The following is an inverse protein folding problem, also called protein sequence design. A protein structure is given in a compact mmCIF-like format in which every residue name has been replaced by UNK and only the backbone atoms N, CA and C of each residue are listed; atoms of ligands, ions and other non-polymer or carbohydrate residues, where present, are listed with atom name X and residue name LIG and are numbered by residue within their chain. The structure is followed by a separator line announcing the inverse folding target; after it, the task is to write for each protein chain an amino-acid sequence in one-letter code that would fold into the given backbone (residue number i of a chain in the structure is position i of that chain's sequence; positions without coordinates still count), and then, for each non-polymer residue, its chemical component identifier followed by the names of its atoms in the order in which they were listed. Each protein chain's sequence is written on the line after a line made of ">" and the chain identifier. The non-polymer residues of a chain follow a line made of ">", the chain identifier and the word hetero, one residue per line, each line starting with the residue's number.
data_IF_481603004864
#
_entry.id   IF_481603004864
#
_cell.length_a   1.000
_cell.length_b   1.000
_cell.length_c   1.000
_cell.angle_alpha   90.00
_cell.angle_beta   90.00
_cell.angle_gamma   90.00
#
_symmetry.space_group_name_H-M   'P 1'
#
loop_
_entity.id
_entity.type
_entity.pdbx_description
1 polymer ?
#
# COMPACT_ATOMS: atom_id res chain seq x y z
N UNK A 1 -1.28 -13.17 16.52
CA UNK A 1 -1.52 -14.43 15.74
C UNK A 1 -1.84 -14.06 14.40
N UNK A 2 -1.32 -13.74 13.25
CA UNK A 2 -1.38 -13.23 12.25
C UNK A 2 -2.04 -14.41 11.21
N UNK A 3 -3.21 -14.04 10.65
CA UNK A 3 -3.90 -14.66 9.39
C UNK A 3 -3.91 -13.50 7.89
N UNK A 4 -3.20 -13.76 7.57
CA UNK A 4 -2.93 -12.90 6.36
C UNK A 4 -4.61 -12.00 5.61
N UNK A 5 -3.79 -10.65 5.27
CA UNK A 5 -4.66 -9.71 4.33
C UNK A 5 -5.72 -8.97 5.34
N UNK A 6 -6.27 -7.50 5.41
CA UNK A 6 -6.99 -7.18 5.57
C UNK A 6 -8.13 -7.49 5.97
N UNK A 7 -8.97 -8.55 7.21
CA UNK A 7 -9.72 -8.69 7.26
C UNK A 7 -11.01 -7.59 7.15
N UNK A 8 -11.36 -7.38 5.74
CA UNK A 8 -12.35 -7.24 5.71
C UNK A 8 -13.23 -8.23 6.08
N UNK A 9 -14.49 -8.00 6.78
CA UNK A 9 -15.04 -8.70 7.24
C UNK A 9 -15.44 -10.14 6.72
N UNK A 10 -15.33 -10.16 5.44
CA UNK A 10 -15.42 -11.52 4.65
C UNK A 10 -14.39 -11.76 3.43
N UNK A 11 -13.25 -12.18 4.34
CA UNK A 11 -11.73 -12.72 3.75
C UNK A 11 -12.33 -13.92 2.22
N UNK A 12 -13.47 -14.31 2.96
CA UNK A 12 -13.81 -15.56 1.57
C UNK A 12 -14.59 -15.38 0.38
N UNK A 13 -14.80 -13.60 -0.08
CA UNK A 13 -15.73 -12.76 -0.97
C UNK A 13 -14.66 -12.93 -1.68
N UNK A 14 -15.67 -13.29 -3.34
CA UNK A 14 -14.54 -13.25 -4.17
C UNK A 14 -14.66 -12.03 -4.89
N UNK A 15 -13.60 -10.81 -4.72
CA UNK A 15 -13.94 -9.52 -5.05
C UNK A 15 -13.83 -9.55 -6.57
N UNK A 16 -12.96 -10.44 -6.81
CA UNK A 16 -12.49 -10.28 -8.37
C UNK A 16 -13.51 -10.70 -9.40
N UNK A 17 -14.48 -11.58 -8.64
CA UNK A 17 -15.50 -11.79 -9.59
C UNK A 17 -16.47 -10.84 -9.45
N UNK A 18 -16.65 -10.15 -8.55
CA UNK A 18 -17.54 -8.95 -7.85
C UNK A 18 -17.00 -7.57 -8.98
N UNK A 19 -16.07 -7.87 -9.59
CA UNK A 19 -14.69 -6.69 -10.34
C UNK A 19 -14.81 -5.67 -9.14
N UNK A 20 -14.70 -5.83 -8.03
CA UNK A 20 -14.12 -4.96 -6.98
C UNK A 20 -13.19 -4.63 -6.14
N UNK A 21 -12.63 -3.75 -5.96
CA UNK A 21 -11.31 -4.05 -5.20
C UNK A 21 -11.76 -2.77 -3.42
N UNK A 22 -11.30 -3.73 -2.43
CA UNK A 22 -11.52 -3.08 -0.88
C UNK A 22 -10.14 -2.74 -0.86
N UNK A 23 -11.24 -1.48 -0.15
CA UNK A 23 -10.25 -0.42 0.09
C UNK A 23 -10.58 0.10 1.75
N UNK A 24 -11.73 -0.73 2.12
CA UNK A 24 -11.73 0.15 3.97
C UNK A 24 -12.66 -0.59 4.18
N UNK A 25 -13.10 -0.27 5.48
CA UNK A 25 -14.50 -0.36 6.65
C UNK A 25 -15.20 0.77 6.64
N UNK A 26 -16.17 1.03 6.71
CA UNK A 26 -17.28 1.84 6.68
C UNK A 26 -18.44 1.74 7.94
N UNK A 27 -18.32 2.59 8.40
CA UNK A 27 -20.03 2.45 9.71
C UNK A 27 -20.99 2.68 9.61
N UNK A 28 -22.05 1.73 8.95
CA UNK A 28 -23.50 2.40 8.91
C UNK A 28 -23.96 2.33 10.09
N UNK A 29 -24.69 3.63 10.94
CA UNK A 29 -25.53 3.73 11.62
C UNK A 29 -24.65 3.23 13.26
N UNK A 30 -25.55 2.53 13.65
CA UNK A 30 -25.84 1.70 14.68
C UNK A 30 -25.11 0.88 14.86
N UNK A 31 -23.86 0.72 14.60
CA UNK A 31 -22.97 -0.48 15.00
C UNK A 31 -22.40 -1.31 13.81
N UNK A 32 -22.80 -1.99 12.84
CA UNK A 32 -22.73 -2.27 11.60
C UNK A 32 -21.14 -1.94 10.77
N UNK A 33 -19.98 -2.50 11.18
CA UNK A 33 -19.15 -2.49 9.91
C UNK A 33 -18.99 -3.05 8.72
N UNK A 34 -19.30 -2.27 7.39
CA UNK A 34 -19.30 -2.77 6.22
C UNK A 34 -17.89 -2.38 5.46
N UNK A 35 -17.66 -3.59 4.27
CA UNK A 35 -16.71 -3.54 3.63
C UNK A 35 -16.79 -2.49 2.78
N UNK A 36 -16.13 -1.74 2.38
CA UNK A 36 -16.04 -0.21 1.28
C UNK A 36 -14.94 -0.97 0.28
N UNK A 37 -15.45 -0.93 -0.69
CA UNK A 37 -14.88 -1.47 -1.89
C UNK A 37 -15.11 -0.14 -3.16
N UNK A 38 -13.94 -0.14 -4.56
CA UNK A 38 -14.36 1.14 -5.67
C UNK A 38 -14.20 -0.26 -6.79
N UNK A 39 -15.06 -0.15 -7.97
CA UNK A 39 -14.72 -0.59 -9.15
C UNK A 39 -13.43 0.27 -9.92
N UNK A 40 -13.17 -0.62 -11.24
CA UNK A 40 -12.14 0.02 -11.91
C UNK A 40 -12.53 1.54 -12.59
N UNK A 41 -14.34 1.55 -12.41
CA UNK A 41 -14.55 3.12 -13.32
C UNK A 41 -14.28 4.25 -11.42
N UNK A 42 -13.80 3.88 -10.41
CA UNK A 42 -13.91 4.94 -9.55
C UNK A 42 -15.23 4.94 -8.53
N UNK A 43 -16.41 4.25 -8.76
CA UNK A 43 -17.41 3.89 -8.05
C UNK A 43 -17.44 3.46 -6.15
N UNK A 44 -17.64 3.79 -5.91
CA UNK A 44 -17.96 3.05 -4.17
C UNK A 44 -18.80 2.52 -3.67
N UNK A 45 -18.20 1.63 -3.24
CA UNK A 45 -19.61 0.31 -2.95
C UNK A 45 -19.08 -0.12 -1.46
N UNK A 46 -20.49 -0.14 -0.77
CA UNK A 46 -20.65 -1.32 0.02
C UNK A 46 -21.46 -1.94 0.66
N UNK A 47 -20.77 -3.21 1.00
CA UNK A 47 -21.13 -4.69 1.18
C UNK A 47 -21.24 -5.19 2.71
N UNK A 48 -22.49 -5.41 2.99
CA UNK A 48 -22.71 -6.03 4.14
C UNK A 48 -21.87 -7.35 4.65
N UNK A 49 -22.19 -7.60 6.14
CA UNK A 49 -21.09 -8.91 6.13
C UNK A 49 -22.04 -10.09 5.86
N UNK A 50 -23.00 -10.09 5.74
CA UNK A 50 -23.77 -10.79 5.17
C UNK A 50 -24.26 -10.62 3.75
N UNK A 51 -24.05 -9.83 3.27
CA UNK A 51 -24.88 -9.71 2.02
C UNK A 51 -23.76 -9.80 0.99
N UNK A 52 -23.66 -10.67 -0.30
CA UNK A 52 -23.48 -10.91 -1.19
C UNK A 52 -23.39 -9.39 -2.17
N UNK A 53 -24.60 -8.49 -2.08
CA UNK A 53 -25.24 -7.35 -2.88
C UNK A 53 -24.44 -6.17 -2.37
N UNK A 54 -23.26 -5.60 -3.41
CA UNK A 54 -22.71 -4.33 -3.79
C UNK A 54 -23.70 -3.35 -3.91
N UNK A 55 -23.98 -2.31 -2.29
CA UNK A 55 -24.50 -1.24 -2.78
C UNK A 55 -24.12 0.19 -3.41
N UNK A 56 -24.36 0.61 -4.61
CA UNK A 56 -23.14 1.91 -5.01
C UNK A 56 -23.79 2.78 -4.13
N UNK A 57 -22.60 3.41 -3.77
CA UNK A 57 -22.27 4.80 -2.87
C UNK A 57 -22.47 5.88 -3.80
N UNK A 58 -23.04 7.00 -3.24
CA UNK A 58 -22.88 8.50 -3.72
C UNK A 58 -21.79 9.20 -3.58
N UNK A 59 -20.67 8.92 -4.59
CA UNK A 59 -19.38 9.55 -4.79
C UNK A 59 -19.44 10.68 -4.06
N UNK A 60 -20.30 11.95 -4.89
CA UNK A 60 -20.44 13.42 -3.79
C UNK A 60 -20.87 13.54 -2.83
N UNK A 61 -21.51 13.18 -1.97
CA UNK A 61 -21.81 12.90 -0.72
C UNK A 61 -20.94 12.32 -0.08
N UNK A 62 -20.07 11.34 -0.65
CA UNK A 62 -18.82 10.13 0.06
C UNK A 62 -17.42 10.87 -0.36
N UNK A 63 -17.23 11.59 -1.54
CA UNK A 63 -15.98 11.90 -1.90
C UNK A 63 -15.36 12.79 -0.65
N UNK A 64 -15.38 13.60 -0.16
CA UNK A 64 -14.63 14.42 0.65
C UNK A 64 -14.29 13.62 2.13
N UNK A 65 -15.42 13.02 2.42
CA UNK A 65 -15.31 11.87 4.05
C UNK A 65 -13.77 10.86 3.67
N UNK A 66 -14.33 10.10 2.64
CA UNK A 66 -12.87 9.42 2.03
C UNK A 66 -11.77 10.42 1.61
N UNK A 67 -11.70 10.94 1.11
CA UNK A 67 -11.02 11.77 1.57
C UNK A 67 -9.82 12.66 2.80
N UNK A 68 -10.95 13.05 3.88
CA UNK A 68 -10.87 13.48 5.12
C UNK A 68 -9.68 11.93 5.63
N UNK A 69 -10.30 10.72 5.99
CA UNK A 69 -10.46 9.90 6.19
C UNK A 69 -8.58 9.18 5.58
N UNK A 70 -8.33 9.15 4.16
CA UNK A 70 -7.16 9.34 3.72
C UNK A 70 -6.20 10.33 4.12
N UNK A 71 -6.58 11.68 4.61
CA UNK A 71 -5.93 12.64 4.81
C UNK A 71 -5.02 12.13 6.43
N UNK A 72 -6.47 11.63 7.10
CA UNK A 72 -5.31 11.15 8.23
C UNK A 72 -4.95 9.76 8.22
N UNK A 73 -5.28 9.05 7.53
CA UNK A 73 -4.33 7.57 7.34
C UNK A 73 -3.03 8.26 6.49
N UNK A 74 -2.88 9.09 5.82
CA UNK A 74 -1.46 8.82 5.09
C UNK A 74 -0.84 10.00 5.76
N UNK A 75 -0.96 10.62 6.62
CA UNK A 75 -0.55 11.79 7.58
C UNK A 75 0.04 10.55 8.80
N UNK A 76 -0.44 9.63 9.38
CA UNK A 76 0.17 9.17 10.63
C UNK A 76 1.25 8.18 9.46
N UNK A 77 0.85 7.88 8.25
CA UNK A 77 2.35 7.09 7.80
C UNK A 77 3.07 7.54 7.13
N UNK A 78 2.77 8.90 6.56
CA UNK A 78 4.02 9.51 5.93
C UNK A 78 4.61 10.57 6.26
N UNK A 79 3.36 11.63 7.37
CA UNK A 79 3.53 12.50 7.98
C UNK A 79 2.99 14.01 6.84
N UNK A 80 3.01 14.96 7.29
CA UNK A 80 2.69 16.37 6.65
C UNK A 80 2.50 16.66 5.10
N UNK A 81 3.73 15.71 4.56
CA UNK A 81 4.11 15.82 3.05
C UNK A 81 3.43 14.36 2.26
N UNK A 82 2.90 13.85 2.81
CA UNK A 82 2.50 12.30 2.84
C UNK A 82 2.11 12.66 0.77
N UNK A 83 1.16 13.16 0.35
CA UNK A 83 1.32 13.83 -1.17
C UNK A 83 2.11 13.64 -1.88
N UNK A 84 3.71 14.06 -1.49
CA UNK A 84 4.56 13.86 -2.08
C UNK A 84 5.01 12.82 -2.45
N UNK A 85 5.12 11.59 -0.93
CA UNK A 85 5.44 10.23 -0.88
C UNK A 85 4.33 9.31 -1.67
N UNK A 86 3.02 10.17 -1.69
CA UNK A 86 2.12 9.10 -2.95
C UNK A 86 2.90 9.14 -3.91
N UNK A 87 2.86 10.47 -4.05
CA UNK A 87 3.10 11.01 -5.62
C UNK A 87 4.74 10.50 -5.99
N UNK A 88 5.55 10.07 -5.46
CA UNK A 88 6.84 9.27 -5.28
C UNK A 88 6.43 7.61 -5.71
N UNK A 89 5.86 7.07 -4.57
CA UNK A 89 5.61 5.74 -4.50
C UNK A 89 4.71 5.17 -5.53
N UNK A 90 3.45 5.97 -5.68
CA UNK A 90 3.17 5.47 -6.96
C UNK A 90 2.77 6.31 -8.67
N UNK A 91 3.88 7.03 -8.79
CA UNK A 91 4.12 7.75 -9.62
C UNK A 91 2.90 8.34 -10.33
N UNK A 92 2.52 9.18 -9.42
CA UNK A 92 1.50 10.16 -9.56
C UNK A 92 1.83 11.53 -9.73
N UNK A 93 1.19 12.26 -10.44
CA UNK A 93 1.22 13.90 -10.76
C UNK A 93 0.38 14.36 -9.57
N UNK A 94 1.15 15.71 -8.99
CA UNK A 94 0.71 15.97 -7.66
C UNK A 94 -0.54 16.61 -7.86
N UNK A 95 -1.32 16.77 -8.83
CA UNK A 95 -2.69 17.36 -9.32
C UNK A 95 -3.55 15.82 -8.35
N UNK A 96 -3.45 14.98 -8.88
CA UNK A 96 -3.59 13.54 -8.71
C UNK A 96 -3.83 13.56 -7.26
N UNK A 97 -3.37 14.02 -6.48
CA UNK A 97 -3.23 14.13 -4.65
C UNK A 97 -3.91 15.15 -4.42
N UNK A 98 -4.63 15.99 -4.81
CA UNK A 98 -4.55 17.50 -4.23
C UNK A 98 -6.72 17.10 -4.08
N UNK A 99 -6.71 17.48 -2.75
CA UNK A 99 -8.03 17.70 -1.95
C UNK A 99 -9.25 17.39 -2.99
N UNK A 100 -9.47 18.66 -3.67
CA UNK A 100 -10.60 18.59 -4.83
C UNK A 100 -10.59 17.33 -5.85
N UNK A 101 -9.17 17.18 -5.81
CA UNK A 101 -9.07 15.70 -7.29
C UNK A 101 -9.43 14.90 -6.56
N UNK A 102 -9.26 14.12 -5.46
CA UNK A 102 -9.57 13.02 -4.73
C UNK A 102 -10.43 12.76 -4.31
N UNK A 103 -11.25 14.34 -3.58
CA UNK A 103 -12.99 14.51 -3.43
C UNK A 103 -14.07 13.79 -4.26
N UNK A 104 -13.36 14.48 -5.57
CA UNK A 104 -13.83 14.29 -6.56
C UNK A 104 -13.94 12.87 -7.59
N UNK A 105 -12.81 12.01 -7.49
CA UNK A 105 -12.65 11.57 -8.74
C UNK A 105 -11.84 10.36 -8.20
N UNK A 106 -11.44 10.37 -6.52
CA UNK A 106 -10.46 9.49 -5.75
C UNK A 106 -9.70 8.87 -6.81
N UNK A 107 -8.39 8.49 -6.00
CA UNK A 107 -7.50 7.69 -6.08
C UNK A 107 -7.81 6.35 -7.21
N UNK A 108 -6.82 6.51 -7.86
CA UNK A 108 -6.55 4.72 -8.21
C UNK A 108 -6.88 3.65 -7.46
N UNK A 109 -7.94 2.94 -7.74
CA UNK A 109 -8.23 1.43 -7.09
C UNK A 109 -7.07 0.56 -6.02
N UNK A 110 -5.68 0.85 -6.91
CA UNK A 110 -4.75 -0.13 -6.73
C UNK A 110 -4.31 0.49 -5.63
N UNK A 111 -4.19 2.38 -5.78
CA UNK A 111 -3.73 2.70 -5.23
C UNK A 111 -4.53 2.94 -3.53
N UNK A 112 -5.49 2.95 -3.39
CA UNK A 112 -6.30 3.28 -2.41
C UNK A 112 -5.97 1.93 -1.58
N UNK A 113 -6.44 0.45 -2.15
CA UNK A 113 -5.80 -0.65 -1.86
C UNK A 113 -4.40 -0.99 -1.01
N UNK A 114 -3.97 -0.13 -1.83
CA UNK A 114 -2.13 -0.68 -1.13
C UNK A 114 -2.28 0.66 0.36
N UNK A 115 -2.83 1.37 0.14
CA UNK A 115 -2.77 2.52 1.13
C UNK A 115 -3.85 1.56 2.62
N UNK A 116 -4.86 1.14 2.38
CA UNK A 116 -5.53 0.14 3.02
C UNK A 116 -5.07 -0.32 3.82
N UNK A 117 -4.15 -1.61 3.11
CA UNK A 117 -3.43 -2.44 3.38
C UNK A 117 -2.13 -2.46 4.18
N UNK A 118 -1.14 -0.97 3.93
CA UNK A 118 -0.05 -0.94 4.94
C UNK A 118 -0.87 0.03 5.66
N UNK A 119 -1.91 0.36 5.98
CA UNK A 119 -2.77 0.83 6.82
C UNK A 119 -2.94 0.07 8.24
N UNK A 120 -3.50 -1.02 7.62
CA UNK A 120 -3.60 -2.35 8.29
C UNK A 120 -2.78 -3.29 8.72
N UNK A 121 -1.40 -2.92 8.71
CA UNK A 121 -0.42 -3.49 8.67
C UNK A 121 -0.16 -3.61 10.23
N UNK A 122 0.46 -4.31 11.33
CA UNK A 122 0.87 -4.29 12.81
C UNK A 122 1.78 -3.54 12.62
N UNK A 123 3.36 -3.63 11.64
CA UNK A 123 4.10 -3.00 11.37
C UNK A 123 4.03 -1.73 10.69
N UNK A 124 2.66 -0.68 10.64
CA UNK A 124 2.06 0.12 9.43
C UNK A 124 3.49 1.10 9.29
N UNK A 125 3.85 1.61 10.31
CA UNK A 125 5.28 2.40 10.25
C UNK A 125 6.32 2.21 9.01
N UNK A 126 6.76 0.61 9.64
CA UNK A 126 7.78 0.43 8.67
C UNK A 126 7.86 0.04 7.88
N UNK A 127 6.35 -0.30 7.12
CA UNK A 127 5.80 -0.70 6.43
C UNK A 127 6.02 0.25 4.73
N UNK A 128 4.94 1.55 5.73
CA UNK A 128 5.04 2.61 5.00
C UNK A 128 6.19 2.84 4.55
N UNK A 129 7.23 3.24 5.80
CA UNK A 129 8.68 3.55 5.39
C UNK A 129 9.31 2.97 4.57
N UNK A 130 9.71 2.02 4.28
CA UNK A 130 9.93 0.74 3.39
C UNK A 130 9.17 1.14 1.72
N UNK A 131 8.24 0.65 1.81
CA UNK A 131 7.56 1.39 0.43
C UNK A 131 8.19 2.82 -0.35
N UNK A 132 8.17 3.70 0.51
CA UNK A 132 8.70 4.95 0.21
C UNK A 132 10.25 4.93 -0.09
N UNK A 133 10.93 4.10 0.99
CA UNK A 133 12.25 4.03 0.51
C UNK A 133 12.61 3.52 -1.00
N UNK A 134 12.09 2.18 -1.09
CA UNK A 134 11.56 1.59 -2.44
C UNK A 134 11.43 2.78 -3.80
N UNK A 135 10.97 3.45 -3.14
CA UNK A 135 10.29 4.57 -4.30
C UNK A 135 11.35 5.23 -4.70
N UNK A 136 11.68 5.52 -3.72
CA UNK A 136 13.04 6.44 -3.36
C UNK A 136 14.46 6.18 -4.47
N UNK A 137 14.54 4.79 -4.17
CA UNK A 137 15.47 4.06 -4.43
C UNK A 137 15.33 3.63 -6.16
N UNK A 138 14.09 3.18 -6.65
CA UNK A 138 13.56 3.34 -7.75
C UNK A 138 13.53 4.49 -8.95
N UNK A 139 13.55 5.25 -8.32
CA UNK A 139 13.83 6.88 -8.74
C UNK A 139 15.12 7.14 -9.46
N UNK A 140 15.99 6.39 -8.84
CA UNK A 140 17.43 6.61 -9.21
C UNK A 140 18.06 5.84 -10.41
N UNK A 141 17.68 4.70 -10.95
CA UNK A 141 17.37 3.98 -11.89
C UNK A 141 16.80 4.18 -13.27
N UNK A 142 17.00 3.84 -14.24
CA UNK A 142 16.35 3.81 -15.35
C UNK A 142 15.09 2.64 -15.47
N UNK A 143 16.16 1.75 -15.17
CA UNK A 143 15.47 0.02 -15.12
C UNK A 143 14.86 -0.68 -14.11
N UNK A 144 13.24 -0.94 -13.77
CA UNK A 144 13.07 -1.18 -12.90
C UNK A 144 13.17 -2.69 -12.68
N UNK A 145 13.61 -3.42 -13.52
CA UNK A 145 14.10 -4.99 -13.21
C UNK A 145 15.02 -5.18 -12.80
N UNK A 146 15.90 -3.70 -12.85
CA UNK A 146 17.38 -3.60 -11.81
C UNK A 146 17.38 -3.48 -10.68
N UNK A 147 15.92 -2.35 -10.32
CA UNK A 147 15.46 -2.44 -9.01
C UNK A 147 15.12 -3.35 -8.13
N UNK A 148 13.95 -4.40 -8.66
CA UNK A 148 13.94 -5.35 -8.37
C UNK A 148 14.91 -6.63 -8.13
N UNK A 149 15.50 -6.80 -9.04
CA UNK A 149 16.97 -7.58 -8.58
C UNK A 149 17.41 -7.06 -7.09
N UNK A 150 17.89 -6.28 -7.41
CA UNK A 150 18.96 -5.20 -5.91
C UNK A 150 17.88 -5.18 -4.76
N UNK A 151 16.85 -4.68 -4.52
CA UNK A 151 15.94 -5.04 -3.36
C UNK A 151 15.52 -6.46 -3.41
N UNK A 152 15.06 -7.45 -4.04
CA UNK A 152 15.33 -9.25 -3.71
C UNK A 152 16.54 -9.59 -3.55
N UNK A 153 18.03 -9.17 -3.83
CA UNK A 153 19.16 -9.47 -3.49
C UNK A 153 19.47 -9.18 -1.97
N UNK A 154 18.92 -7.90 -1.53
CA UNK A 154 19.35 -7.29 -0.06
C UNK A 154 18.25 -7.79 0.65
N UNK A 155 17.28 -8.11 0.02
CA UNK A 155 16.14 -9.04 1.45
C UNK A 155 16.71 -10.48 1.36
N UNK A 156 17.66 -10.86 0.65
CA UNK A 156 18.20 -12.44 0.87
C UNK A 156 19.93 -12.20 1.08
N UNK A 157 20.03 -11.44 1.24
CA UNK A 157 20.96 -11.13 1.99
C UNK A 157 21.14 -10.75 3.71
N UNK A 158 19.65 -10.48 3.80
CA UNK A 158 19.09 -9.91 4.92
C UNK A 158 18.37 -11.12 5.65
N UNK A 159 17.31 -11.95 4.84
CA UNK A 159 17.06 -13.16 5.52
C UNK A 159 17.32 -14.59 5.40
N UNK A 160 18.23 -14.25 4.07
CA UNK A 160 18.69 -15.87 3.82
C UNK A 160 19.95 -16.13 4.81
N UNK A 161 19.92 -17.88 5.22
CA UNK A 161 21.05 -18.02 6.05
C UNK A 161 22.33 -17.88 4.53
N UNK A 162 23.19 -16.54 5.88
CA UNK A 162 24.31 -16.29 4.89
C UNK A 162 25.28 -17.89 4.94
N UNK A 163 25.11 -18.12 3.89
CA UNK A 163 25.47 -19.24 3.51
C UNK A 163 27.41 -19.40 3.02
N UNK A 164 28.02 -19.79 3.71
CA UNK A 164 29.55 -19.58 4.21
C UNK A 164 30.60 -19.55 2.60
N UNK A 165 29.93 -19.33 1.75
CA UNK A 165 30.09 -19.49 0.22
C UNK A 165 30.42 -18.47 -0.83
N UNK A 166 30.07 -17.14 -0.16
CA UNK A 166 30.15 -15.92 -0.72
C UNK A 166 32.02 -15.55 0.06
N UNK A 167 32.46 -16.15 -1.01
CA UNK A 167 33.93 -15.94 -0.45
C UNK A 167 34.69 -14.55 -0.72
N UNK A 168 34.54 -13.40 0.44
CA UNK A 168 35.55 -12.70 0.66
C UNK A 168 36.61 -13.26 1.29
N UNK A 169 37.50 -13.38 0.46
CA UNK A 169 38.82 -13.84 0.59
C UNK A 169 39.04 -12.74 1.30
N UNK A 170 39.45 -12.29 2.20
CA UNK A 170 39.77 -11.75 3.46
C UNK A 170 41.77 -11.75 3.62
N UNK A 171 41.97 -10.46 2.25
CA UNK A 171 43.24 -10.17 1.96
C UNK A 171 44.46 -10.30 3.03
N UNK A 172 44.82 -11.53 2.90
CA UNK A 172 45.96 -11.96 4.20
C UNK A 172 46.91 -11.20 3.78
N UNK A 173 47.06 -9.95 4.84
CA UNK A 173 48.29 -8.95 5.01
C UNK A 173 49.26 -9.91 4.56
N UNK A 174 50.38 -9.43 3.39
CA UNK A 174 51.18 -10.08 3.60
C UNK A 174 52.46 -10.53 4.53
N UNK A 175 52.92 -11.30 5.00
CA UNK A 175 54.15 -11.93 6.07
C UNK A 175 55.36 -11.75 4.82
N UNK A 176 56.14 -10.52 5.07
CA UNK A 176 57.48 -10.54 4.34
C UNK A 176 58.43 -11.44 4.95
N UNK A 177 58.59 -13.11 4.08
CA UNK A 177 59.55 -14.03 4.11
C UNK A 177 61.19 -12.95 3.78
N UNK A 178 61.88 -13.25 4.98
CA UNK A 178 63.15 -12.59 4.57
C UNK A 178 64.64 -13.66 3.99
#
# INVERSE_FOLDING_TARGET
>A
MHRDHPQFPDGDRDWKALGLVPIGIVRDGEDDWQALAIDGKRRLFSLGAEADEAVLLDREALGPLVYESLDETCHSLWGHSWNSSIGEIFRLNRRTTQRDRVASYLLPPRVLQIIAYVASADDREELAGMLLSIARYAARFPNEKLVHRYVANALEIFFGDFDEHMGIEASQKGEPTS
#
